data_IF_906247933088
#
_entry.id   IF_906247933088
#
_cell.length_a   1.000
_cell.length_b   1.000
_cell.length_c   1.000
_cell.angle_alpha   90.00
_cell.angle_beta   90.00
_cell.angle_gamma   90.00
#
_symmetry.space_group_name_H-M   'P 1'
#
loop_
_entity.id
_entity.type
_entity.pdbx_description
1 polymer ?
#
# COMPACT_ATOMS: atom_id res chain seq x y z
N UNK A 1 -75.50 43.70 -18.99
CA UNK A 1 -75.71 43.10 -17.57
C UNK A 1 -74.57 41.81 -17.63
N UNK A 2 -73.63 41.90 -16.81
CA UNK A 2 -72.83 40.56 -16.52
C UNK A 2 -71.83 39.75 -17.83
N UNK A 3 -70.61 40.06 -17.51
CA UNK A 3 -69.33 39.34 -17.31
C UNK A 3 -69.37 37.64 -17.37
N UNK A 4 -68.20 37.41 -17.98
CA UNK A 4 -67.28 36.42 -17.41
C UNK A 4 -67.57 34.62 -18.27
N UNK A 5 -66.80 33.57 -18.47
CA UNK A 5 -65.43 33.57 -18.04
C UNK A 5 -64.93 33.19 -19.15
N UNK A 6 -63.19 33.05 -19.90
CA UNK A 6 -63.08 32.33 -20.84
C UNK A 6 -61.86 31.87 -19.83
N UNK A 7 -62.01 30.06 -20.24
CA UNK A 7 -60.77 29.70 -19.38
C UNK A 7 -59.95 28.77 -20.21
N UNK A 8 -58.56 29.67 -19.95
CA UNK A 8 -57.55 29.04 -21.05
C UNK A 8 -56.77 28.15 -20.17
N UNK A 9 -56.72 27.04 -20.76
CA UNK A 9 -56.31 25.30 -20.82
C UNK A 9 -54.76 25.34 -21.11
N UNK A 10 -53.58 25.74 -20.43
CA UNK A 10 -52.30 26.04 -20.38
C UNK A 10 -51.79 24.59 -20.06
N UNK A 11 -51.59 23.46 -21.40
CA UNK A 11 -50.90 22.49 -20.48
C UNK A 11 -49.34 22.47 -20.86
N UNK A 12 -48.69 22.01 -19.89
CA UNK A 12 -47.66 21.82 -19.29
C UNK A 12 -46.84 20.83 -19.72
N UNK A 13 -46.09 21.31 -20.66
CA UNK A 13 -44.84 19.90 -21.05
C UNK A 13 -44.00 20.02 -20.36
N UNK A 14 -43.82 18.69 -19.61
CA UNK A 14 -42.63 18.22 -18.55
C UNK A 14 -41.91 17.94 -19.74
N UNK A 15 -40.64 18.69 -20.10
CA UNK A 15 -39.51 18.21 -20.42
C UNK A 15 -38.09 17.88 -19.72
N UNK A 16 -38.67 16.36 -19.78
CA UNK A 16 -37.55 15.37 -18.56
C UNK A 16 -36.27 15.31 -19.09
N UNK A 17 -35.14 16.44 -18.55
CA UNK A 17 -33.71 16.46 -18.53
C UNK A 17 -33.66 15.08 -18.36
N UNK A 18 -33.22 14.30 -19.05
CA UNK A 18 -32.40 13.01 -18.43
C UNK A 18 -30.82 13.50 -18.31
N UNK A 19 -30.51 14.27 -16.63
CA UNK A 19 -28.92 14.85 -16.50
C UNK A 19 -28.42 13.15 -16.77
N UNK A 20 -27.52 13.35 -17.56
CA UNK A 20 -26.28 12.22 -17.55
C UNK A 20 -25.55 12.87 -16.65
N UNK A 21 -26.11 12.26 -15.20
CA UNK A 21 -24.73 12.00 -14.44
C UNK A 21 -23.99 11.93 -14.69
N UNK A 22 -22.32 12.40 -14.53
CA UNK A 22 -20.99 11.88 -14.67
C UNK A 22 -21.02 10.81 -14.45
N UNK A 23 -20.87 9.97 -14.83
CA UNK A 23 -20.20 8.56 -13.68
C UNK A 23 -19.18 8.50 -13.88
N UNK A 24 -18.82 8.44 -12.43
CA UNK A 24 -17.25 8.85 -11.55
C UNK A 24 -16.56 7.80 -12.90
N UNK A 25 -15.74 7.78 -13.41
CA UNK A 25 -14.81 7.60 -13.76
C UNK A 25 -13.93 7.20 -13.22
N UNK A 26 -13.45 6.25 -12.95
CA UNK A 26 -12.25 5.76 -12.11
C UNK A 26 -11.09 5.88 -12.78
N UNK A 27 -9.97 6.03 -12.85
CA UNK A 27 -9.12 6.52 -13.89
C UNK A 27 -7.77 5.39 -13.46
N UNK A 28 -7.10 4.64 -14.63
CA UNK A 28 -6.40 3.79 -14.49
C UNK A 28 -5.00 4.47 -15.04
N UNK A 29 -3.86 3.59 -14.36
CA UNK A 29 -2.58 3.95 -14.48
C UNK A 29 -1.70 2.54 -14.84
N UNK A 30 -1.46 2.68 -16.58
CA UNK A 30 -0.59 1.56 -17.20
C UNK A 30 1.03 2.26 -16.45
N UNK A 31 1.95 1.14 -16.05
CA UNK A 31 3.08 1.30 -15.26
C UNK A 31 3.87 0.25 -16.12
N UNK A 32 4.90 0.49 -16.63
CA UNK A 32 6.01 -0.99 -17.00
C UNK A 32 7.63 -0.57 -16.29
N UNK A 33 7.34 -2.00 -16.04
CA UNK A 33 8.74 -2.47 -14.75
C UNK A 33 9.71 -2.83 -15.70
N UNK A 34 10.94 -2.57 -15.62
CA UNK A 34 12.09 -3.29 -16.35
C UNK A 34 12.78 -3.94 -15.28
N UNK A 35 13.19 -5.20 -15.07
CA UNK A 35 14.55 -5.82 -14.13
C UNK A 35 15.71 -5.58 -14.49
N UNK A 36 16.76 -4.96 -13.90
CA UNK A 36 17.89 -4.69 -14.59
C UNK A 36 19.03 -5.93 -13.89
N UNK A 37 18.40 -6.92 -12.48
CA UNK A 37 18.74 -7.93 -12.08
C UNK A 37 17.85 -8.98 -12.11
N UNK A 38 18.46 -10.68 -12.03
CA UNK A 38 18.10 -11.55 -12.46
C UNK A 38 17.96 -11.77 -13.78
N UNK A 39 17.22 -13.43 -14.22
CA UNK A 39 17.28 -13.40 -15.14
C UNK A 39 16.10 -12.72 -15.72
N UNK A 40 16.49 -12.23 -17.57
CA UNK A 40 15.89 -11.27 -18.65
C UNK A 40 14.56 -11.68 -18.84
N UNK A 41 13.75 -10.85 -18.33
CA UNK A 41 12.09 -11.09 -18.18
C UNK A 41 11.28 -10.32 -19.76
N UNK A 42 12.06 -9.54 -19.94
CA UNK A 42 11.72 -8.04 -20.50
C UNK A 42 11.23 -7.52 -20.05
N UNK A 43 10.41 -6.24 -20.35
CA UNK A 43 9.70 -5.33 -19.62
C UNK A 43 7.83 -5.66 -19.40
N UNK A 44 7.84 -5.79 -18.29
CA UNK A 44 6.03 -6.15 -17.23
C UNK A 44 5.26 -5.16 -17.46
N UNK A 45 4.25 -5.26 -17.86
CA UNK A 45 3.01 -4.16 -17.38
C UNK A 45 2.07 -4.86 -16.97
N UNK A 46 1.90 -3.97 -15.32
CA UNK A 46 1.14 -3.72 -14.57
C UNK A 46 0.57 -2.81 -14.56
N UNK A 47 -1.13 -2.90 -13.51
CA UNK A 47 -1.80 -1.69 -13.77
C UNK A 47 -2.39 -1.24 -12.29
N UNK A 48 -2.82 0.20 -12.63
CA UNK A 48 -3.05 0.45 -10.84
C UNK A 48 -4.32 1.47 -11.30
N UNK A 49 -5.62 1.06 -10.44
CA UNK A 49 -6.73 2.32 -10.56
C UNK A 49 -7.22 2.53 -9.58
N UNK A 50 -7.79 3.39 -9.33
CA UNK A 50 -8.58 3.72 -8.13
C UNK A 50 -10.02 5.02 -8.85
N UNK A 51 -10.51 4.45 -7.63
CA UNK A 51 -12.10 4.98 -8.18
C UNK A 51 -12.51 5.33 -6.94
N UNK A 52 -12.88 6.69 -6.85
CA UNK A 52 -13.24 7.26 -5.06
C UNK A 52 -12.07 7.08 -4.39
N UNK A 53 -12.61 6.24 -3.09
CA UNK A 53 -11.35 6.03 -1.78
C UNK A 53 -10.64 4.59 -2.29
N UNK A 54 -11.13 3.90 -3.41
CA UNK A 54 -10.68 2.64 -3.94
C UNK A 54 -9.47 2.98 -4.38
N UNK A 55 -8.38 1.78 -4.38
CA UNK A 55 -7.01 1.39 -5.24
C UNK A 55 -7.15 0.17 -5.04
N UNK A 56 -6.45 -0.65 -6.46
CA UNK A 56 -5.81 -1.30 -6.95
C UNK A 56 -4.97 -1.76 -7.65
N UNK A 57 -3.64 -2.37 -7.53
CA UNK A 57 -2.63 -2.44 -7.92
C UNK A 57 -2.33 -3.56 -8.08
N UNK A 58 -2.01 -3.82 -9.59
CA UNK A 58 -1.29 -5.40 -10.15
C UNK A 58 0.00 -5.08 -9.40
N UNK A 59 0.60 -6.28 -8.95
CA UNK A 59 1.77 -6.55 -8.15
C UNK A 59 2.43 -7.89 -9.27
N UNK A 60 3.49 -7.36 -9.88
CA UNK A 60 4.56 -8.12 -11.06
C UNK A 60 4.88 -9.44 -10.41
N UNK A 61 5.15 -10.79 -11.05
CA UNK A 61 5.23 -12.02 -10.78
C UNK A 61 6.24 -11.88 -9.81
N UNK A 62 6.99 -10.92 -10.10
CA UNK A 62 8.98 -10.75 -9.59
C UNK A 62 9.60 -11.85 -9.94
N UNK A 63 10.69 -12.53 -9.44
CA UNK A 63 11.52 -13.66 -9.53
C UNK A 63 10.58 -14.89 -9.10
N UNK A 64 9.24 -14.94 -8.55
CA UNK A 64 8.86 -16.18 -8.24
C UNK A 64 7.62 -16.95 -9.26
N UNK A 65 7.41 -15.92 -9.92
CA UNK A 65 6.53 -16.75 -11.03
C UNK A 65 5.36 -17.05 -10.94
N UNK A 66 4.98 -16.26 -9.75
CA UNK A 66 3.42 -16.53 -8.96
C UNK A 66 2.30 -15.46 -10.19
N UNK A 67 1.31 -15.70 -9.89
CA UNK A 67 0.23 -15.00 -11.36
C UNK A 67 0.60 -13.64 -10.71
N UNK A 68 -0.39 -12.77 -11.49
CA UNK A 68 -0.12 -11.49 -10.98
C UNK A 68 -1.03 -11.57 -9.40
N UNK A 69 -0.22 -11.13 -8.44
CA UNK A 69 -0.96 -10.45 -7.40
C UNK A 69 -1.17 -9.55 -6.97
N UNK A 70 -2.56 -8.89 -6.58
CA UNK A 70 -2.99 -8.12 -6.17
C UNK A 70 -3.42 -7.17 -4.90
N UNK A 71 -3.03 -6.31 -5.03
CA UNK A 71 -2.72 -5.59 -3.69
C UNK A 71 -4.22 -4.31 -3.90
N UNK A 72 -5.61 -3.96 -2.61
CA UNK A 72 -6.82 -3.65 -3.16
C UNK A 72 -7.07 -3.00 -1.94
N UNK A 73 -6.89 -1.50 -1.79
CA UNK A 73 -6.81 -0.57 -0.98
C UNK A 73 -8.53 -0.31 -0.70
N UNK A 74 -9.23 -0.71 0.00
CA UNK A 74 -11.25 -0.32 0.15
C UNK A 74 -11.16 1.04 1.06
N UNK A 75 -10.70 1.72 0.68
CA UNK A 75 -10.90 3.35 1.84
C UNK A 75 -12.14 3.57 2.47
N UNK A 76 -13.32 3.16 2.25
CA UNK A 76 -14.43 3.20 2.77
C UNK A 76 -14.35 2.03 4.12
N UNK A 77 -13.82 0.70 4.14
CA UNK A 77 -13.71 0.22 4.94
C UNK A 77 -12.58 0.14 5.82
N UNK A 78 -11.23 0.71 4.93
CA UNK A 78 -10.03 1.17 5.63
C UNK A 78 -9.65 -0.09 6.00
N UNK A 79 -9.53 -1.28 5.06
CA UNK A 79 -8.71 -2.20 4.45
C UNK A 79 -7.91 -2.09 3.54
N UNK A 80 -6.79 -3.16 3.53
CA UNK A 80 -6.00 -3.51 2.56
C UNK A 80 -6.03 -4.96 2.22
N UNK A 81 -6.31 -5.45 1.29
CA UNK A 81 -6.95 -6.91 0.36
C UNK A 81 -5.25 -7.34 -0.64
N UNK A 82 -4.60 -8.29 0.18
CA UNK A 82 -3.65 -8.68 -0.52
C UNK A 82 -4.10 -10.12 -1.20
N UNK A 83 -4.77 -10.61 -2.76
CA UNK A 83 -5.04 -11.08 -3.25
C UNK A 83 -3.75 -12.14 -4.00
N UNK A 84 -3.61 -13.43 -3.45
CA UNK A 84 -3.01 -14.34 -4.22
C UNK A 84 -3.72 -15.05 -5.38
N UNK A 85 -3.25 -15.18 -6.32
CA UNK A 85 -4.70 -15.91 -7.54
C UNK A 85 -3.71 -17.42 -7.82
N UNK A 86 -2.53 -17.26 -7.37
CA UNK A 86 -1.97 -19.20 -7.62
C UNK A 86 -2.34 -19.99 -7.19
N UNK A 87 -2.67 -18.99 -5.70
CA UNK A 87 -3.09 -20.00 -4.59
C UNK A 87 -5.07 -19.82 -4.03
N UNK A 88 -5.53 -18.70 -4.81
CA UNK A 88 -6.85 -18.66 -4.59
C UNK A 88 -7.00 -18.57 -3.56
N UNK A 89 -6.70 -17.53 -2.93
CA UNK A 89 -6.60 -17.08 -1.64
C UNK A 89 -6.38 -15.64 -1.53
N UNK A 90 -7.03 -14.98 -0.25
CA UNK A 90 -6.96 -13.41 -0.15
C UNK A 90 -6.24 -13.31 1.29
N UNK A 91 -5.58 -12.10 1.41
CA UNK A 91 -5.93 -11.82 2.82
C UNK A 91 -6.20 -10.77 3.31
N UNK A 92 -6.38 -10.05 4.94
CA UNK A 92 -6.42 -8.13 4.82
C UNK A 92 -6.48 -7.88 6.31
N UNK A 93 -5.54 -6.86 5.87
CA UNK A 93 -5.22 -6.07 6.80
C UNK A 93 -6.20 -4.87 6.96
N UNK A 94 -6.86 -5.04 7.99
CA UNK A 94 -7.21 -4.17 8.92
C UNK A 94 -7.46 -4.19 10.52
N UNK A 95 -7.78 -2.97 10.98
CA UNK A 95 -7.60 -3.13 12.50
C UNK A 95 -7.78 -3.94 13.56
N UNK A 96 -8.55 -4.88 13.00
CA UNK A 96 -8.78 -5.93 13.78
C UNK A 96 -8.22 -6.99 14.02
N UNK A 97 -7.79 -7.31 12.22
CA UNK A 97 -7.05 -8.52 11.85
C UNK A 97 -5.81 -8.09 12.80
N UNK A 98 -4.94 -6.56 12.86
CA UNK A 98 -4.13 -6.41 13.57
C UNK A 98 -3.79 -6.68 15.43
N UNK A 99 -4.93 -6.16 15.70
CA UNK A 99 -4.90 -6.94 17.13
C UNK A 99 -5.26 -8.42 17.08
N UNK A 100 -6.15 -9.42 16.05
CA UNK A 100 -5.88 -10.80 15.79
C UNK A 100 -4.08 -11.19 15.99
N UNK A 101 -3.27 -10.40 15.12
CA UNK A 101 -1.89 -11.16 15.20
C UNK A 101 -0.87 -10.61 16.49
N UNK A 102 -1.45 -9.30 17.06
CA UNK A 102 -1.07 -8.70 18.74
C UNK A 102 -1.44 -10.07 19.53
N UNK A 103 -2.52 -10.37 19.62
CA UNK A 103 -3.44 -11.64 20.99
C UNK A 103 -2.88 -12.99 20.43
N UNK A 104 -2.48 -13.10 19.53
CA UNK A 104 -1.83 -14.10 19.24
C UNK A 104 -0.25 -14.24 19.16
N UNK A 105 0.47 -13.28 18.75
CA UNK A 105 1.90 -12.88 19.25
C UNK A 105 2.16 -13.30 20.49
N UNK A 106 1.30 -12.40 21.07
CA UNK A 106 1.30 -12.29 22.83
C UNK A 106 0.86 -13.35 23.93
N UNK A 107 -0.16 -14.64 23.27
CA UNK A 107 -0.32 -15.83 23.40
C UNK A 107 0.83 -16.59 23.36
N UNK A 108 1.32 -16.42 21.98
CA UNK A 108 3.06 -17.55 21.77
C UNK A 108 3.70 -16.96 22.60
N UNK A 109 3.93 -15.92 23.07
CA UNK A 109 4.73 -15.68 23.99
C UNK A 109 5.17 -15.86 25.65
N UNK A 110 3.44 -15.99 25.77
CA UNK A 110 3.61 -16.55 26.92
C UNK A 110 3.76 -17.95 27.30
N UNK A 111 3.30 -18.83 26.03
CA UNK A 111 3.83 -20.35 25.61
C UNK A 111 4.97 -20.67 26.00
N UNK A 112 5.68 -19.80 25.31
CA UNK A 112 7.10 -20.03 24.84
C UNK A 112 8.02 -19.75 26.10
N UNK A 113 7.38 -18.25 26.95
CA UNK A 113 7.59 -18.08 28.71
C UNK A 113 7.71 -19.75 29.87
N UNK A 114 6.49 -19.77 29.38
CA UNK A 114 6.09 -20.90 30.20
C UNK A 114 7.38 -22.28 30.19
N UNK A 115 7.05 -22.70 28.99
CA UNK A 115 8.34 -23.60 28.47
C UNK A 115 9.65 -23.37 28.93
N UNK A 116 9.91 -21.90 28.74
CA UNK A 116 11.27 -21.48 29.28
C UNK A 116 11.33 -22.10 31.06
N UNK A 117 10.27 -21.46 31.44
CA UNK A 117 9.92 -21.32 33.28
C UNK A 117 10.27 -22.82 33.72
N UNK A 118 9.47 -23.61 33.14
CA UNK A 118 9.67 -25.44 32.72
C UNK A 118 11.35 -25.96 32.84
N UNK A 119 11.96 -25.14 31.80
CA UNK A 119 13.20 -25.58 31.92
C UNK A 119 14.40 -24.89 32.84
N UNK A 120 13.83 -24.18 33.11
CA UNK A 120 14.14 -23.31 34.12
C UNK A 120 14.46 -23.79 35.67
N UNK A 121 13.18 -24.87 35.95
CA UNK A 121 13.01 -25.68 37.50
C UNK A 121 13.38 -26.76 37.68
N UNK A 122 14.61 -27.16 36.24
CA UNK A 122 15.28 -28.12 36.78
C UNK A 122 17.00 -27.84 37.26
N UNK A 123 17.31 -26.38 36.96
CA UNK A 123 18.71 -25.95 37.07
C UNK A 123 19.13 -25.68 38.01
N UNK A 124 20.36 -25.56 38.27
CA UNK A 124 21.25 -25.32 40.00
C UNK A 124 21.18 -23.68 39.86
N UNK A 125 21.05 -22.65 40.81
CA UNK A 125 21.19 -21.51 40.84
C UNK A 125 22.28 -20.53 40.08
N UNK A 126 23.00 -21.53 39.72
CA UNK A 126 24.45 -20.57 38.65
C UNK A 126 23.71 -20.94 37.16
N UNK A 127 23.40 -21.96 36.48
CA UNK A 127 22.50 -22.29 35.41
C UNK A 127 21.20 -21.47 35.43
N UNK A 128 20.80 -21.29 35.97
CA UNK A 128 19.25 -20.44 36.07
C UNK A 128 20.08 -18.54 35.85
N UNK A 129 20.68 -18.56 37.11
CA UNK A 129 21.47 -17.12 36.65
C UNK A 129 22.54 -16.62 35.21
N UNK A 130 22.70 -17.86 34.81
CA UNK A 130 23.17 -17.72 33.31
C UNK A 130 22.34 -17.32 32.35
N UNK A 131 21.24 -18.37 32.58
CA UNK A 131 20.29 -18.84 31.04
C UNK A 131 19.07 -17.20 31.50
N UNK A 132 19.16 -16.81 32.40
CA UNK A 132 18.47 -15.72 32.82
C UNK A 132 19.38 -14.26 31.97
N UNK A 133 20.17 -14.27 32.23
CA UNK A 133 21.31 -13.17 31.53
C UNK A 133 21.02 -13.48 29.92
N UNK A 134 21.26 -14.57 29.04
CA UNK A 134 21.27 -14.76 28.12
C UNK A 134 19.57 -14.48 27.41
N UNK A 135 18.74 -14.64 28.25
CA UNK A 135 16.84 -14.50 27.82
C UNK A 135 17.33 -12.81 27.97
N UNK A 136 18.27 -12.23 28.60
CA UNK A 136 17.88 -10.81 28.81
C UNK A 136 18.64 -9.90 27.67
N UNK A 137 19.93 -10.88 27.31
CA UNK A 137 20.25 -10.46 26.02
C UNK A 137 20.15 -11.37 25.02
N UNK A 138 19.43 -11.85 24.77
CA UNK A 138 18.99 -12.40 23.43
C UNK A 138 17.40 -11.90 22.85
N UNK A 139 16.57 -11.66 24.50
CA UNK A 139 15.77 -10.41 24.26
C UNK A 139 16.22 -9.49 22.78
N UNK A 140 15.24 -8.99 21.94
CA UNK A 140 15.93 -8.23 21.26
C UNK A 140 15.71 -6.65 22.28
N UNK A 141 16.84 -5.99 22.01
CA UNK A 141 16.63 -4.52 22.52
C UNK A 141 15.37 -3.95 22.35
N UNK A 142 15.19 -3.66 23.70
CA UNK A 142 13.52 -2.65 23.58
C UNK A 142 12.53 -3.34 24.14
N UNK A 143 12.00 -4.73 24.60
CA UNK A 143 11.14 -5.37 25.45
C UNK A 143 11.42 -4.82 26.81
N UNK A 144 12.03 -3.92 27.55
CA UNK A 144 11.85 -3.02 28.45
C UNK A 144 12.25 -1.27 28.39
N UNK A 145 13.07 -1.53 27.23
CA UNK A 145 13.20 0.25 26.95
C UNK A 145 14.57 0.01 26.12
N UNK A 146 13.73 0.57 24.61
CA UNK A 146 14.83 0.52 23.25
C UNK A 146 14.67 -0.33 22.33
N UNK A 147 13.56 -0.09 21.72
CA UNK A 147 13.19 -0.87 20.31
C UNK A 147 14.36 -0.68 19.23
N UNK A 148 14.89 -1.73 17.89
CA UNK A 148 15.58 -1.39 17.16
C UNK A 148 15.35 0.11 16.42
N UNK A 149 16.21 1.39 16.59
CA UNK A 149 16.18 2.24 15.93
C UNK A 149 15.78 1.75 14.58
N UNK A 150 14.43 2.64 14.57
CA UNK A 150 14.28 2.80 12.97
C UNK A 150 14.97 2.94 12.00
N UNK A 151 15.35 2.44 10.71
CA UNK A 151 16.27 2.72 9.95
C UNK A 151 16.12 4.26 9.31
N UNK A 152 17.13 5.27 9.20
CA UNK A 152 16.33 6.58 8.82
C UNK A 152 16.15 6.90 7.37
N UNK A 153 14.54 7.16 6.99
CA UNK A 153 14.90 7.20 5.27
C UNK A 153 14.89 8.77 5.09
N UNK A 154 15.82 9.32 4.51
CA UNK A 154 16.26 10.71 3.72
C UNK A 154 15.60 10.90 2.74
N UNK A 155 14.39 11.57 1.96
CA UNK A 155 14.23 12.14 0.59
C UNK A 155 14.97 13.44 0.25
N UNK A 156 15.93 13.36 -0.23
CA UNK A 156 17.03 14.04 -1.02
C UNK A 156 16.28 14.87 -2.63
N UNK A 157 15.44 15.91 -2.65
CA UNK A 157 15.57 16.77 -3.73
C UNK A 157 16.90 17.19 -4.25
N UNK A 158 17.03 16.60 -5.62
CA UNK A 158 19.03 16.92 -6.42
C UNK A 158 18.45 18.01 -7.11
N UNK A 159 17.51 19.09 -7.14
CA UNK A 159 17.16 19.80 -7.97
C UNK A 159 17.45 19.58 -9.32
N UNK A 160 17.62 18.52 -9.91
CA UNK A 160 17.88 17.93 -11.05
C UNK A 160 16.52 17.84 -11.88
N UNK A 161 16.62 18.51 -13.47
CA UNK A 161 14.98 18.51 -13.91
C UNK A 161 15.36 17.74 -15.36
N UNK A 162 14.57 16.82 -15.82
CA UNK A 162 14.69 16.18 -16.72
C UNK A 162 12.74 15.84 -17.54
N UNK A 163 12.71 15.72 -18.61
CA UNK A 163 11.17 15.55 -19.09
C UNK A 163 11.58 13.34 -19.43
N UNK A 164 10.56 12.79 -18.44
CA UNK A 164 10.49 11.50 -18.10
C UNK A 164 9.14 11.00 -18.65
N UNK A 165 9.06 10.50 -19.59
CA UNK A 165 7.71 9.72 -20.00
C UNK A 165 6.58 10.97 -20.82
N UNK A 166 7.11 11.85 -20.92
CA UNK A 166 6.16 12.93 -21.42
C UNK A 166 5.92 14.30 -20.13
N UNK A 167 6.47 13.95 -19.31
CA UNK A 167 6.00 14.64 -18.02
C UNK A 167 7.57 15.69 -17.52
N UNK A 168 7.28 17.34 -17.00
CA UNK A 168 8.41 17.50 -16.52
C UNK A 168 8.44 16.87 -15.67
N UNK A 169 9.94 16.50 -15.15
CA UNK A 169 10.23 16.07 -13.82
C UNK A 169 11.17 16.38 -12.73
N UNK A 170 11.33 16.51 -11.53
CA UNK A 170 12.54 16.60 -10.59
C UNK A 170 13.28 15.72 -10.45
N UNK A 171 14.18 15.33 -10.24
CA UNK A 171 15.07 14.04 -9.34
C UNK A 171 14.50 14.35 -7.82
N UNK A 172 14.70 12.85 -7.16
CA UNK A 172 14.72 12.97 -5.49
C UNK A 172 15.64 12.01 -5.78
N UNK A 173 16.36 11.58 -4.68
CA UNK A 173 16.94 10.40 -4.35
C UNK A 173 16.58 10.26 -2.93
N UNK A 174 16.18 8.89 -2.61
CA UNK A 174 15.67 8.36 -1.60
C UNK A 174 17.07 7.39 -0.94
N UNK A 175 17.24 7.58 0.39
CA UNK A 175 18.42 7.74 1.30
C UNK A 175 17.72 6.60 2.03
N UNK A 176 18.30 5.65 2.80
CA UNK A 176 18.05 4.91 3.71
C UNK A 176 19.54 4.52 4.55
N UNK A 177 19.40 5.46 5.92
CA UNK A 177 20.88 5.08 6.17
C UNK A 177 22.47 5.44 5.66
N UNK A 178 21.86 6.34 4.76
CA UNK A 178 23.00 6.86 4.16
C UNK A 178 23.07 6.60 2.43
N UNK A 179 22.84 5.12 2.28
CA UNK A 179 23.02 4.62 0.98
C UNK A 179 21.47 4.25 0.16
N UNK A 180 21.73 4.99 -1.07
CA UNK A 180 20.79 5.50 -1.85
C UNK A 180 19.94 3.94 -2.28
N UNK A 181 18.70 3.83 -1.84
CA UNK A 181 18.05 2.60 -2.49
C UNK A 181 16.78 3.07 -3.26
N UNK A 182 16.25 4.40 -3.55
CA UNK A 182 15.65 5.06 -4.60
C UNK A 182 16.21 5.95 -5.47
N UNK A 183 15.34 6.16 -6.35
CA UNK A 183 15.47 7.42 -6.93
C UNK A 183 14.56 7.44 -7.72
N UNK A 184 13.46 8.61 -7.69
CA UNK A 184 12.25 9.22 -8.51
C UNK A 184 12.30 10.17 -9.06
N UNK A 185 11.80 10.25 -9.92
CA UNK A 185 11.53 11.54 -10.73
C UNK A 185 10.05 12.04 -10.65
N UNK A 186 9.59 13.27 -10.10
CA UNK A 186 8.43 13.16 -9.80
C UNK A 186 7.78 14.32 -10.64
N UNK A 187 6.74 14.47 -10.84
CA UNK A 187 6.22 15.78 -11.64
C UNK A 187 5.19 16.03 -10.57
N UNK A 188 4.18 17.67 -10.79
CA UNK A 188 3.05 17.97 -9.96
C UNK A 188 2.11 16.97 -10.72
N UNK A 189 1.04 16.69 -9.51
CA UNK A 189 0.38 15.71 -9.21
C UNK A 189 -1.21 16.39 -10.57
N UNK A 190 -1.28 17.45 -10.77
CA UNK A 190 -2.15 17.80 -11.66
C UNK A 190 -1.79 17.68 -13.14
N UNK A 191 -0.38 17.20 -13.55
CA UNK A 191 0.18 16.76 -14.77
C UNK A 191 -0.49 15.76 -15.39
N UNK A 192 -0.72 14.34 -14.71
CA UNK A 192 -1.46 13.78 -14.29
C UNK A 192 -3.02 13.23 -14.55
N UNK A 193 -3.36 12.52 -15.79
CA UNK A 193 -4.89 12.22 -15.45
C UNK A 193 -5.05 11.65 -14.31
N UNK A 194 -5.91 11.69 -13.38
CA UNK A 194 -6.51 11.38 -11.68
C UNK A 194 -4.96 11.00 -11.00
N UNK A 195 -3.74 12.27 -11.04
CA UNK A 195 -3.37 11.93 -10.25
C UNK A 195 -3.71 12.57 -8.87
N UNK A 196 -4.56 13.66 -8.53
CA UNK A 196 -5.12 14.28 -7.68
C UNK A 196 -6.33 13.23 -6.74
N UNK A 197 -6.49 12.57 -7.52
CA UNK A 197 -7.19 11.00 -6.99
C UNK A 197 -6.70 10.28 -6.48
N UNK A 198 -5.28 9.76 -7.21
CA UNK A 198 -4.43 9.18 -6.54
C UNK A 198 -3.86 9.20 -4.85
N UNK A 199 -3.44 11.06 -4.84
CA UNK A 199 -2.69 11.43 -3.78
C UNK A 199 -3.85 11.20 -3.16
N UNK A 200 -5.25 11.51 -3.01
CA UNK A 200 -6.46 11.37 -1.70
C UNK A 200 -6.28 10.15 -1.68
N UNK A 201 -6.46 9.26 -2.03
CA UNK A 201 -5.89 7.28 -2.13
C UNK A 201 -5.14 7.25 -1.21
N UNK A 202 -3.58 7.66 -1.97
CA UNK A 202 -2.60 7.55 -1.06
C UNK A 202 -2.23 7.82 0.58
N UNK A 203 -2.67 9.25 0.31
CA UNK A 203 -2.70 9.91 1.80
C UNK A 203 -3.45 9.31 2.82
N UNK A 204 -4.98 8.94 2.66
CA UNK A 204 -5.81 8.15 3.75
C UNK A 204 -5.29 6.76 3.96
N UNK A 205 -4.35 5.90 3.06
CA UNK A 205 -3.56 4.90 3.19
C UNK A 205 -2.90 5.16 3.89
N UNK A 206 -1.74 6.55 4.02
CA UNK A 206 -0.60 6.46 4.48
C UNK A 206 -0.86 6.76 6.12
N UNK A 207 -2.15 7.24 6.30
CA UNK A 207 -2.94 7.55 7.56
C UNK A 207 -3.38 6.34 8.18
N UNK A 208 -3.36 5.66 7.15
CA UNK A 208 -3.98 4.14 8.22
C UNK A 208 -2.84 3.35 8.65
N UNK A 209 -1.53 3.47 7.76
CA UNK A 209 -1.10 2.73 8.18
C UNK A 209 -0.30 3.24 9.25
N UNK A 210 0.13 4.33 9.48
CA UNK A 210 0.62 4.65 10.75
C UNK A 210 -0.51 4.49 12.05
N UNK A 211 -1.65 4.95 12.11
CA UNK A 211 -2.46 3.99 12.98
C UNK A 211 -2.08 2.95 13.20
N UNK A 212 -1.89 2.27 12.40
CA UNK A 212 -2.00 0.78 12.81
C UNK A 212 -0.40 0.52 13.23
N UNK A 213 0.49 0.81 12.85
CA UNK A 213 1.84 1.02 13.05
C UNK A 213 2.17 1.77 14.81
N UNK A 214 1.21 2.29 14.98
CA UNK A 214 1.53 2.86 16.61
C UNK A 214 0.79 1.55 17.29
N UNK A 215 -0.31 1.10 16.45
CA UNK A 215 -0.63 -0.06 16.97
C UNK A 215 0.05 -1.28 17.46
N UNK A 216 1.28 -1.28 17.50
CA UNK A 216 1.99 -2.79 16.83
C UNK A 216 3.76 -1.95 17.96
N UNK A 217 2.87 -0.87 18.44
CA UNK A 217 4.14 -0.19 18.92
C UNK A 217 5.38 0.37 18.13
N UNK A 218 4.89 0.79 16.32
CA UNK A 218 5.97 1.09 15.93
C UNK A 218 6.80 0.28 14.90
N UNK A 219 6.60 -1.05 15.23
CA UNK A 219 6.78 -2.03 14.58
C UNK A 219 5.89 -2.51 13.23
N UNK A 220 6.38 -3.00 12.15
CA UNK A 220 5.87 -4.02 11.27
C UNK A 220 4.89 -3.86 9.84
N UNK A 221 4.97 -2.57 9.76
CA UNK A 221 3.79 -2.15 8.12
C UNK A 221 4.88 -1.20 7.92
N UNK A 222 6.24 -1.91 6.95
CA UNK A 222 6.20 -1.09 6.24
C UNK A 222 7.65 0.38 5.92
N UNK A 223 8.80 0.07 6.46
CA UNK A 223 9.24 1.21 6.23
C UNK A 223 9.44 1.36 4.47
N UNK A 224 9.05 2.66 3.99
CA UNK A 224 9.43 3.12 2.47
C UNK A 224 8.69 3.46 1.25
N UNK A 225 7.24 2.72 1.35
CA UNK A 225 6.44 3.02 0.14
C UNK A 225 5.38 4.28 0.60
N UNK A 226 4.94 4.47 1.50
CA UNK A 226 3.98 5.59 1.97
C UNK A 226 4.93 6.62 2.25
N UNK A 227 5.69 6.99 3.36
CA UNK A 227 6.29 7.99 3.89
C UNK A 227 6.79 8.64 2.62
N UNK A 228 7.39 8.44 1.14
CA UNK A 228 7.24 8.48 0.20
C UNK A 228 6.80 10.23 -0.44
N UNK A 229 5.00 9.35 -0.08
CA UNK A 229 4.36 10.14 -0.66
C UNK A 229 4.07 11.45 -0.39
N UNK A 230 4.24 11.75 0.58
CA UNK A 230 3.97 12.57 1.86
C UNK A 230 5.35 13.88 1.64
N UNK A 231 6.62 13.29 1.43
CA UNK A 231 7.75 14.11 1.79
C UNK A 231 8.12 14.47 0.05
N UNK A 232 7.96 13.69 -0.93
CA UNK A 232 8.10 14.22 -2.55
C UNK A 232 7.03 15.06 -3.07
N UNK A 233 5.48 15.24 -2.26
CA UNK A 233 4.79 16.38 -2.90
C UNK A 233 4.18 16.06 -4.26
N UNK A 234 4.20 15.02 -5.01
CA UNK A 234 4.21 15.01 -6.89
C UNK A 234 4.11 13.52 -7.06
N UNK A 235 3.91 13.14 -8.19
CA UNK A 235 3.28 12.11 -8.39
C UNK A 235 4.78 11.67 -9.30
N UNK A 236 5.53 10.15 -9.20
CA UNK A 236 6.29 9.67 -9.39
C UNK A 236 5.96 9.28 -10.85
N UNK A 237 7.07 9.60 -11.97
CA UNK A 237 6.67 9.37 -13.59
C UNK A 237 7.74 7.89 -13.60
N UNK A 238 9.33 7.92 -12.66
CA UNK A 238 10.13 6.86 -12.82
C UNK A 238 10.51 6.45 -11.23
N UNK A 239 10.32 5.43 -11.38
CA UNK A 239 10.84 5.06 -9.72
C UNK A 239 12.12 4.19 -10.16
N UNK A 240 13.02 4.10 -9.65
CA UNK A 240 14.12 3.68 -9.78
C UNK A 240 14.93 2.79 -8.18
N UNK A 241 14.72 1.11 -8.44
CA UNK A 241 14.58 0.68 -7.04
C UNK A 241 16.24 0.22 -7.25
N UNK A 242 17.09 0.18 -5.83
CA UNK A 242 18.94 -0.20 -6.09
C UNK A 242 18.37 -1.22 -4.93
N UNK A 243 19.41 -2.07 -5.35
CA UNK A 243 20.00 -3.22 -4.19
C UNK A 243 21.12 -3.52 -4.26
N UNK A 244 21.84 -2.85 -3.28
CA UNK A 244 23.91 -2.89 -2.91
C UNK A 244 24.21 -1.79 -4.11
N UNK A 245 23.82 -0.85 -4.28
CA UNK A 245 24.13 0.54 -5.26
C UNK A 245 23.84 0.09 -7.07
N UNK A 246 23.72 -1.09 -7.22
CA UNK A 246 23.39 -2.13 -8.47
C UNK A 246 21.23 -1.02 -8.80
N UNK A 247 21.41 -0.94 -9.96
CA UNK A 247 19.86 -0.52 -9.91
C UNK A 247 19.55 -2.12 -10.55
N UNK A 248 18.48 -2.18 -9.71
CA UNK A 248 17.78 -3.15 -9.63
C UNK A 248 16.27 -3.66 -10.14
N UNK A 249 15.50 -2.43 -10.62
CA UNK A 249 14.49 -2.26 -11.06
C UNK A 249 14.08 -0.85 -11.65
N UNK A 250 13.55 -0.51 -12.89
CA UNK A 250 12.68 0.69 -12.96
C UNK A 250 11.32 0.73 -13.68
N UNK A 251 10.50 1.36 -12.57
CA UNK A 251 9.07 1.61 -13.41
C UNK A 251 9.06 2.58 -14.03
N UNK A 252 7.98 3.02 -14.77
CA UNK A 252 7.94 4.21 -15.69
C UNK A 252 6.24 4.23 -16.21
N UNK A 253 5.94 5.64 -15.72
CA UNK A 253 4.08 5.31 -15.96
C UNK A 253 4.26 5.27 -17.54
N UNK A 254 3.60 4.92 -18.28
CA UNK A 254 3.07 4.95 -19.60
C UNK A 254 1.83 5.39 -19.96
N UNK A 255 0.86 5.56 -19.09
CA UNK A 255 -0.30 6.07 -19.63
C UNK A 255 -0.99 6.56 -18.29
N UNK A 256 -1.92 7.31 -18.10
CA UNK A 256 -3.32 7.45 -17.27
C UNK A 256 -4.20 7.66 -18.16
N UNK A 257 -5.19 7.47 -17.77
CA UNK A 257 -6.60 7.36 -18.65
C UNK A 257 -7.86 7.03 -17.29
N UNK A 258 -9.00 7.84 -17.52
CA UNK A 258 -10.64 7.84 -17.30
C UNK A 258 -11.08 6.11 -17.97
N UNK A 259 -12.12 5.76 -17.13
CA UNK A 259 -12.17 4.83 -17.40
C UNK A 259 -13.77 4.25 -16.51
N UNK A 260 -14.68 4.03 -16.85
CA UNK A 260 -15.64 3.60 -16.01
C UNK A 260 -15.07 1.97 -15.24
N UNK A 261 -14.93 1.63 -14.33
CA UNK A 261 -14.64 0.22 -13.76
C UNK A 261 -15.47 -0.14 -12.99
N UNK A 262 -15.81 -1.49 -13.27
CA UNK A 262 -16.40 -2.83 -12.53
C UNK A 262 -16.39 -2.53 -10.71
N UNK A 263 -17.12 -1.91 -10.11
CA UNK A 263 -17.47 -2.02 -8.39
C UNK A 263 -16.51 -2.95 -8.15
N UNK A 264 -16.74 -4.47 -8.53
CA UNK A 264 -16.47 -5.65 -8.64
C UNK A 264 -14.52 -5.95 -8.57
N UNK A 265 -13.91 -4.67 -9.47
CA UNK A 265 -13.15 -4.67 -9.51
C UNK A 265 -11.75 -4.79 -8.01
N UNK A 266 -12.71 -4.33 -7.24
CA UNK A 266 -12.35 -4.29 -6.10
C UNK A 266 -12.47 -4.79 -4.87
N UNK A 267 -13.42 -6.07 -5.36
CA UNK A 267 -13.75 -6.95 -4.23
C UNK A 267 -12.42 -8.30 -4.61
N UNK A 268 -12.15 -9.12 -3.39
CA UNK A 268 -11.55 -10.30 -3.83
C UNK A 268 -12.54 -11.17 -4.85
N UNK A 269 -11.71 -11.84 -5.54
CA UNK A 269 -12.72 -12.72 -6.58
C UNK A 269 -13.76 -13.86 -5.96
N UNK A 270 -14.61 -13.81 -6.58
CA UNK A 270 -15.56 -15.58 -6.38
C UNK A 270 -14.76 -16.04 -5.83
N UNK A 271 -15.09 -17.36 -4.54
CA UNK A 271 -14.73 -18.83 -4.68
C UNK A 271 -13.34 -18.52 -3.80
N UNK A 272 -12.46 -17.52 -4.33
CA UNK A 272 -11.08 -17.25 -3.04
C UNK A 272 -11.51 -17.56 -1.69
N UNK A 273 -10.41 -18.21 -0.86
CA UNK A 273 -10.11 -18.34 0.15
C UNK A 273 -9.55 -17.53 1.26
N UNK A 274 -10.58 -16.74 2.18
CA UNK A 274 -9.69 -15.83 3.45
C UNK A 274 -8.63 -16.77 4.36
N UNK A 275 -7.40 -16.28 4.21
CA UNK A 275 -6.26 -16.40 4.94
C UNK A 275 -6.09 -15.47 5.94
N UNK A 276 -5.88 -16.09 7.27
CA UNK A 276 -5.04 -15.25 8.11
C UNK A 276 -3.46 -14.94 8.14
N UNK A 277 -3.24 -13.77 8.53
CA UNK A 277 -1.95 -12.80 7.97
C UNK A 277 -0.73 -13.73 8.74
N UNK A 278 -1.01 -14.41 9.90
CA UNK A 278 0.26 -15.41 10.06
C UNK A 278 0.43 -16.80 9.78
N UNK A 279 -0.01 -16.88 8.85
CA UNK A 279 0.00 -18.27 8.01
C UNK A 279 -0.17 -19.82 9.41
N UNK A 280 -1.10 -19.40 9.89
CA UNK A 280 -1.23 -20.89 10.74
C UNK A 280 -2.25 -21.60 10.49
N UNK A 281 -2.36 -22.67 9.88
CA UNK A 281 -3.26 -23.66 9.82
C UNK A 281 -4.58 -23.53 9.79
#
# INVERSE_FOLDING_TARGET
>A
MNTNHISRKIGAAAVIALIAQPLWAGVVFEVETTWHSGPDRGPETSEMSVEGSNLKMEIPPGDSGAGKDVAIWRGDRREMVFVDHRDKAYMVIDSSSAKDVRNQIGSQMQQAMKEVEKHMEGLDPKQREMMQEMLKGKMPPGAASGMPTRPTTEFRRTGERAKKAGYPCVRYDVLRDGEKIQELWVTDWDNVEGGEDAKDVFKDMNAFFEELGDSFGGAGFGDGQFDTFEEVNGFPVVTRDFDDGSLESETTLRSARRQTLDPDAFEPPSGYKRRTMLGAP
#
